data_IF_856028194530
#
_entry.id   IF_856028194530
#
_cell.length_a   1.000
_cell.length_b   1.000
_cell.length_c   1.000
_cell.angle_alpha   90.00
_cell.angle_beta   90.00
_cell.angle_gamma   90.00
#
_symmetry.space_group_name_H-M   'P 1'
#
loop_
_entity.id
_entity.type
_entity.pdbx_description
1 polymer ?
#
# COMPACT_ATOMS: atom_id res chain seq x y z
N UNK A 1 7.13 -18.63 5.27
CA UNK A 1 5.83 -18.38 4.69
C UNK A 1 5.10 -17.29 5.55
N UNK A 2 5.29 -16.10 4.80
CA UNK A 2 5.33 -14.27 5.09
C UNK A 2 4.65 -14.09 3.81
N UNK A 3 3.41 -14.73 3.49
CA UNK A 3 2.66 -13.83 2.40
C UNK A 3 2.20 -12.60 2.83
N UNK A 4 1.68 -11.45 2.38
CA UNK A 4 1.47 -10.39 3.07
C UNK A 4 -0.17 -10.70 3.62
N UNK A 5 0.44 -11.41 5.01
CA UNK A 5 -0.74 -11.71 6.26
C UNK A 5 -1.04 -10.80 6.67
N UNK A 6 -1.14 -9.13 6.16
CA UNK A 6 -1.53 -8.20 7.24
C UNK A 6 -2.47 -7.68 6.66
N UNK A 7 -3.96 -8.47 6.82
CA UNK A 7 -4.98 -8.56 7.03
C UNK A 7 -5.54 -6.97 7.91
N UNK A 8 -4.46 -6.33 8.15
CA UNK A 8 -4.34 -5.33 8.71
C UNK A 8 -5.03 -3.59 8.30
N UNK A 9 -6.45 -3.93 7.91
CA UNK A 9 -7.35 -2.68 7.67
C UNK A 9 -7.89 -3.10 6.11
N UNK A 10 -7.58 -4.39 5.55
CA UNK A 10 -8.51 -4.68 4.10
C UNK A 10 -9.49 -5.24 4.54
N UNK A 11 -10.02 -4.85 5.43
CA UNK A 11 -11.41 -4.97 5.84
C UNK A 11 -12.54 -4.28 5.42
N UNK A 12 -11.74 -2.76 5.35
CA UNK A 12 -12.05 -1.75 5.20
C UNK A 12 -11.71 -1.11 3.87
N UNK A 13 -11.20 -1.36 3.15
CA UNK A 13 -10.61 -1.13 1.80
C UNK A 13 -11.55 -1.67 0.81
N UNK A 14 -11.71 -0.52 0.02
CA UNK A 14 -12.65 -1.11 -1.05
C UNK A 14 -12.03 -1.91 -2.30
N UNK A 15 -12.26 -2.89 -2.70
CA UNK A 15 -12.00 -3.47 -3.90
C UNK A 15 -10.10 -3.72 -4.04
N UNK A 16 -9.59 -4.01 -2.86
CA UNK A 16 -8.04 -4.36 -2.93
C UNK A 16 -7.69 -5.77 -3.73
N UNK A 17 -7.08 -5.44 -4.52
CA UNK A 17 -5.87 -6.22 -5.40
C UNK A 17 -4.63 -6.75 -5.57
N UNK A 18 -4.54 -7.62 -5.76
CA UNK A 18 -2.66 -8.01 -5.04
C UNK A 18 -2.08 -8.62 -6.60
N UNK A 19 -0.54 -7.95 -6.98
CA UNK A 19 -0.34 -8.35 -7.88
C UNK A 19 1.26 -9.25 -7.64
N UNK A 20 1.63 -10.23 -7.65
CA UNK A 20 3.04 -10.75 -8.07
C UNK A 20 4.02 -10.60 -8.94
N UNK A 21 4.89 -9.69 -8.69
CA UNK A 21 6.12 -9.31 -10.01
C UNK A 21 7.37 -10.11 -9.21
N UNK A 22 7.60 -11.44 -10.13
CA UNK A 22 8.84 -12.24 -9.60
C UNK A 22 9.02 -13.21 -8.08
N UNK A 23 9.87 -11.51 -7.34
CA UNK A 23 10.05 -11.59 -6.14
C UNK A 23 9.47 -10.18 -4.90
N UNK A 24 8.68 -9.66 -6.04
CA UNK A 24 7.81 -8.62 -5.10
C UNK A 24 6.49 -8.98 -5.64
N UNK A 25 5.80 -8.39 -4.38
CA UNK A 25 4.28 -8.34 -3.78
C UNK A 25 3.93 -7.15 -4.27
N UNK A 26 2.79 -6.45 -4.89
CA UNK A 26 2.24 -4.79 -4.96
C UNK A 26 0.55 -5.63 -4.71
N UNK A 27 0.38 -5.08 -3.27
CA UNK A 27 -0.93 -4.38 -3.30
C UNK A 27 -1.41 -3.34 -3.50
N UNK A 28 -2.47 -2.91 -4.45
CA UNK A 28 -2.90 -2.20 -4.27
C UNK A 28 -4.81 -1.86 -4.05
N UNK A 29 -4.90 -0.31 -3.64
CA UNK A 29 -5.97 0.03 -3.09
C UNK A 29 -6.25 0.78 -3.15
N UNK A 30 -7.51 1.13 -2.32
CA UNK A 30 -7.86 2.88 -2.60
C UNK A 30 -7.39 3.24 -1.06
N UNK A 31 -6.62 4.73 -1.16
CA UNK A 31 -6.81 5.29 0.33
C UNK A 31 -8.06 5.06 1.62
N UNK A 32 -7.85 4.20 2.57
CA UNK A 32 -8.54 4.90 3.25
C UNK A 32 -8.58 6.21 4.55
N UNK A 33 -7.42 6.50 4.65
CA UNK A 33 -6.90 7.42 5.65
C UNK A 33 -7.39 9.14 5.36
N UNK A 34 -8.12 9.61 6.25
CA UNK A 34 -8.05 10.43 5.75
C UNK A 34 -6.40 11.97 5.96
N UNK A 35 -6.23 12.13 5.32
CA UNK A 35 -4.46 12.90 5.22
C UNK A 35 -4.79 14.05 4.84
N UNK A 36 -3.94 14.68 5.66
CA UNK A 36 -3.82 16.62 5.28
C UNK A 36 -2.66 16.91 5.19
N UNK A 37 -2.87 17.47 3.84
CA UNK A 37 -1.49 18.25 3.54
C UNK A 37 -1.46 19.67 3.42
N UNK A 38 -0.17 19.83 3.60
CA UNK A 38 -0.07 21.71 3.07
C UNK A 38 -0.28 21.87 1.42
N UNK A 39 0.29 20.55 0.98
CA UNK A 39 0.15 20.50 -0.79
C UNK A 39 -0.11 19.73 -1.70
N UNK A 40 -0.43 19.53 -2.56
CA UNK A 40 -1.07 18.91 -3.51
C UNK A 40 -0.42 17.69 -4.28
N UNK A 41 -0.10 16.27 -3.12
CA UNK A 41 1.49 15.37 -3.59
C UNK A 41 0.48 14.77 -5.18
N UNK A 42 1.16 14.51 -5.40
CA UNK A 42 0.26 13.57 -6.74
C UNK A 42 1.02 12.34 -6.50
N UNK A 43 2.65 11.95 -5.75
CA UNK A 43 2.91 11.24 -5.39
C UNK A 43 3.77 11.28 -4.11
N UNK A 44 3.49 10.02 -2.95
CA UNK A 44 3.95 10.31 -1.33
C UNK A 44 4.63 8.97 -1.62
N UNK A 45 5.67 8.98 -0.86
CA UNK A 45 6.71 7.71 -0.75
C UNK A 45 6.65 7.79 0.93
N UNK A 46 5.87 6.62 1.43
CA UNK A 46 6.34 6.58 3.31
C UNK A 46 6.42 5.23 3.31
N UNK A 47 7.38 4.99 4.48
CA UNK A 47 7.83 3.64 5.55
C UNK A 47 6.24 3.13 5.54
N UNK A 48 6.08 1.56 5.16
CA UNK A 48 5.23 0.63 5.63
C UNK A 48 5.39 0.26 6.70
N UNK A 49 3.73 0.08 7.11
CA UNK A 49 3.86 -0.32 9.11
C UNK A 49 4.74 -1.62 9.40
N UNK A 50 5.50 -2.42 8.72
CA UNK A 50 6.20 -3.43 8.53
C UNK A 50 7.30 -3.53 8.01
N UNK A 51 8.42 -4.00 8.41
CA UNK A 51 9.86 -3.80 7.53
C UNK A 51 9.60 -4.39 6.45
N UNK A 52 10.56 -3.81 5.66
CA UNK A 52 10.30 -4.32 4.48
C UNK A 52 9.10 -3.92 3.24
N UNK A 53 8.07 -2.94 4.22
CA UNK A 53 7.06 -2.95 3.08
C UNK A 53 7.47 -1.35 2.58
N UNK A 54 6.82 -0.78 1.48
CA UNK A 54 7.11 0.65 1.17
C UNK A 54 5.58 0.52 0.85
N UNK A 55 5.19 2.00 1.41
CA UNK A 55 3.32 2.45 0.74
C UNK A 55 3.75 3.95 -0.18
N UNK A 56 3.39 4.03 -1.72
CA UNK A 56 2.96 4.77 -2.02
C UNK A 56 2.21 5.18 -2.35
N UNK A 57 1.81 6.62 -2.24
CA UNK A 57 0.05 6.93 -2.47
C UNK A 57 0.30 7.93 -3.74
N UNK A 58 -0.68 7.57 -4.81
CA UNK A 58 -0.63 8.10 -5.79
C UNK A 58 -2.18 9.06 -5.87
N UNK A 59 -1.99 10.23 -6.71
CA UNK A 59 -3.22 11.16 -6.42
C UNK A 59 -4.12 11.43 -5.03
N UNK A 60 -3.55 11.13 -4.10
CA UNK A 60 -4.36 11.16 -3.20
C UNK A 60 -5.49 9.60 -3.25
N UNK A 61 -5.31 8.59 -4.11
CA UNK A 61 -6.46 8.09 -3.59
C UNK A 61 -5.86 6.65 -4.11
N UNK A 62 -5.29 6.17 -5.11
CA UNK A 62 -4.42 5.09 -4.77
C UNK A 62 -3.62 4.59 -3.69
N UNK A 63 -3.32 3.85 -2.81
CA UNK A 63 -2.46 3.15 -2.13
C UNK A 63 -1.52 2.30 -2.89
N UNK A 64 -0.63 1.59 -2.70
CA UNK A 64 0.29 0.77 -3.63
C UNK A 64 1.38 0.48 -2.30
N UNK A 65 0.99 -1.01 -1.59
CA UNK A 65 1.96 -1.24 -0.59
C UNK A 65 2.64 -2.34 -1.42
N UNK A 66 4.49 -2.05 -1.50
CA UNK A 66 5.32 -2.77 -2.13
C UNK A 66 5.99 -3.84 -0.91
N UNK A 67 5.99 -5.14 -0.85
CA UNK A 67 6.85 -6.09 -0.25
C UNK A 67 7.43 -6.70 -0.76
N UNK A 68 8.28 -7.16 -0.23
CA UNK A 68 9.58 -8.98 -0.64
C UNK A 68 8.52 -9.43 -0.80
N UNK A 69 8.20 -10.56 -1.88
CA UNK A 69 7.55 -12.03 -2.18
C UNK A 69 8.26 -13.17 -0.93
N UNK A 70 8.07 -13.70 0.19
CA UNK A 70 8.73 -14.87 0.85
C UNK A 70 8.40 -15.95 0.00
#
# INVERSE_FOLDING_TARGET
MTTLNSSFGLEYVPVPFMVRIGRREVLITRDFRKRFYAVNPIIECDTGVEPGHLEILVFKRWLLILSKAH
#
